data_IF_980416310686
#
_entry.id   IF_980416310686
#
_cell.length_a   1.000
_cell.length_b   1.000
_cell.length_c   1.000
_cell.angle_alpha   90.00
_cell.angle_beta   90.00
_cell.angle_gamma   90.00
#
_symmetry.space_group_name_H-M   'P 1'
#
loop_
_entity.id
_entity.type
_entity.pdbx_description
1 polymer ?
#
# COMPACT_ATOMS: atom_id res chain seq x y z
N UNK A 1 -46.19 64.57 -18.44
CA UNK A 1 -47.40 64.34 -17.60
C UNK A 1 -47.48 62.71 -18.61
N UNK A 2 -46.61 61.62 -18.16
CA UNK A 2 -47.03 60.94 -16.75
C UNK A 2 -48.14 60.02 -16.88
N UNK A 3 -47.82 58.78 -17.83
CA UNK A 3 -48.90 57.75 -17.73
C UNK A 3 -48.02 56.96 -17.12
N UNK A 4 -48.60 56.59 -15.56
CA UNK A 4 -48.48 55.79 -14.74
C UNK A 4 -48.19 54.14 -15.21
N UNK A 5 -47.22 53.48 -15.57
CA UNK A 5 -46.69 51.90 -15.37
C UNK A 5 -47.74 51.39 -14.35
N UNK A 6 -49.03 51.10 -14.68
CA UNK A 6 -49.52 49.79 -14.19
C UNK A 6 -48.66 48.59 -13.83
N UNK A 7 -48.05 48.14 -12.86
CA UNK A 7 -47.84 47.05 -12.76
C UNK A 7 -48.45 46.16 -12.22
N UNK A 8 -48.80 45.19 -13.18
CA UNK A 8 -50.03 43.85 -13.24
C UNK A 8 -49.77 43.37 -11.86
N UNK A 9 -50.72 43.13 -10.87
CA UNK A 9 -50.29 42.81 -9.47
C UNK A 9 -49.72 41.45 -9.66
N UNK A 10 -48.87 40.74 -9.10
CA UNK A 10 -48.24 39.95 -8.85
C UNK A 10 -49.45 38.11 -9.08
N UNK A 11 -49.56 37.72 -9.87
CA UNK A 11 -50.82 36.42 -9.85
C UNK A 11 -49.57 35.38 -9.38
N UNK A 12 -49.48 35.15 -8.02
CA UNK A 12 -48.54 34.25 -7.65
C UNK A 12 -49.08 32.94 -8.14
N UNK A 13 -48.23 32.16 -9.12
CA UNK A 13 -48.50 30.83 -9.42
C UNK A 13 -48.53 30.15 -8.65
N UNK A 14 -49.83 29.22 -8.72
CA UNK A 14 -50.00 28.02 -7.47
C UNK A 14 -48.91 26.90 -7.91
N UNK A 15 -48.79 26.53 -9.13
CA UNK A 15 -48.21 25.37 -9.87
C UNK A 15 -46.43 25.28 -8.68
N UNK A 16 -45.96 26.06 -8.68
CA UNK A 16 -44.55 26.41 -7.58
C UNK A 16 -43.83 25.53 -7.11
N UNK A 17 -45.05 26.01 -5.72
CA UNK A 17 -45.63 25.68 -4.66
C UNK A 17 -45.44 23.98 -4.37
N UNK A 18 -46.06 23.33 -4.59
CA UNK A 18 -45.97 22.39 -4.70
C UNK A 18 -45.53 21.22 -5.73
N UNK A 19 -44.51 21.38 -6.69
CA UNK A 19 -43.61 20.76 -7.33
C UNK A 19 -42.28 20.42 -6.77
N UNK A 20 -41.77 21.79 -6.01
CA UNK A 20 -40.67 21.84 -5.33
C UNK A 20 -40.64 21.43 -3.71
N UNK A 21 -42.20 21.28 -3.21
CA UNK A 21 -42.03 20.59 -1.95
C UNK A 21 -42.12 19.11 -1.93
N UNK A 22 -42.43 18.81 -3.03
CA UNK A 22 -42.10 16.96 -3.51
C UNK A 22 -40.79 17.01 -3.79
N UNK A 23 -39.94 17.77 -4.55
CA UNK A 23 -38.75 17.24 -4.91
C UNK A 23 -37.67 17.69 -3.85
N UNK A 24 -38.12 18.85 -2.62
CA UNK A 24 -37.28 18.83 -1.87
C UNK A 24 -37.34 17.59 -0.72
N UNK A 25 -38.39 17.11 -0.52
CA UNK A 25 -38.75 15.83 0.66
C UNK A 25 -37.97 14.72 -0.41
N UNK A 26 -38.02 14.65 -1.25
CA UNK A 26 -37.19 13.64 -2.50
C UNK A 26 -35.79 13.55 -2.19
N UNK A 27 -35.41 14.91 -1.93
CA UNK A 27 -33.71 15.07 -2.47
C UNK A 27 -33.11 14.72 -0.28
N UNK A 28 -33.94 15.25 0.40
CA UNK A 28 -34.10 15.20 1.92
C UNK A 28 -33.95 13.41 2.43
N UNK A 29 -34.79 12.58 1.86
CA UNK A 29 -34.79 11.15 2.01
C UNK A 29 -33.40 10.22 1.22
N UNK A 30 -33.03 10.93 0.02
CA UNK A 30 -32.03 10.51 -0.32
C UNK A 30 -30.75 10.27 0.25
N UNK A 31 -30.31 11.69 1.01
CA UNK A 31 -29.38 12.29 1.85
C UNK A 31 -29.26 11.02 3.27
N UNK A 32 -30.59 11.56 3.80
CA UNK A 32 -30.49 10.55 4.94
C UNK A 32 -30.51 8.92 4.45
N UNK A 33 -30.42 8.38 3.20
CA UNK A 33 -30.24 7.24 3.19
C UNK A 33 -29.03 6.74 2.90
N UNK A 34 -28.14 7.40 1.73
CA UNK A 34 -26.65 7.68 1.69
C UNK A 34 -25.92 7.68 3.22
N UNK A 35 -26.73 8.40 4.33
CA UNK A 35 -25.52 8.62 5.65
C UNK A 35 -25.97 7.61 6.12
N UNK A 36 -26.90 6.67 6.23
CA UNK A 36 -26.95 5.20 6.60
C UNK A 36 -26.50 4.50 5.92
N UNK A 37 -26.72 4.76 4.51
CA UNK A 37 -25.38 3.09 3.92
C UNK A 37 -23.93 3.44 4.08
N UNK A 38 -23.86 4.72 4.42
CA UNK A 38 -22.11 4.96 4.69
C UNK A 38 -21.81 4.55 5.84
N UNK A 39 -23.03 4.87 7.37
CA UNK A 39 -22.79 4.01 8.22
C UNK A 39 -22.60 2.76 8.71
N UNK A 40 -23.59 2.39 7.60
CA UNK A 40 -23.69 0.82 8.13
C UNK A 40 -22.53 0.06 7.15
N UNK A 41 -21.92 0.49 6.04
CA UNK A 41 -21.04 0.72 5.59
C UNK A 41 -19.30 0.57 6.46
N UNK A 42 -19.31 1.32 6.73
CA UNK A 42 -18.21 1.68 8.03
C UNK A 42 -17.92 0.91 8.82
N UNK A 43 -19.40 0.51 9.60
CA UNK A 43 -19.45 -0.13 10.36
C UNK A 43 -19.06 -2.26 10.02
N UNK A 44 -19.29 -2.23 8.81
CA UNK A 44 -19.29 -3.12 8.38
C UNK A 44 -17.10 -3.57 7.78
N UNK A 45 -16.69 -2.49 7.79
CA UNK A 45 -15.18 -2.14 7.55
C UNK A 45 -14.48 -2.60 8.86
N UNK A 46 -15.29 -2.35 10.16
CA UNK A 46 -14.04 -2.19 11.76
C UNK A 46 -13.40 -3.85 11.85
N UNK A 47 -14.24 -5.26 11.81
CA UNK A 47 -13.94 -5.92 11.76
C UNK A 47 -12.95 -6.61 10.43
N UNK A 48 -13.06 -6.08 9.46
CA UNK A 48 -11.99 -6.56 8.48
C UNK A 48 -10.74 -5.83 8.90
N UNK A 49 -10.89 -4.67 9.38
CA UNK A 49 -9.49 -3.50 9.56
C UNK A 49 -8.81 -4.10 10.81
N UNK A 50 -9.29 -5.03 11.31
CA UNK A 50 -9.00 -5.94 12.82
C UNK A 50 -8.46 -6.55 12.31
N UNK A 51 -8.87 -7.87 11.71
CA UNK A 51 -8.19 -8.85 10.86
C UNK A 51 -6.76 -8.15 9.91
N UNK A 52 -6.92 -7.21 9.28
CA UNK A 52 -5.38 -6.65 8.87
C UNK A 52 -4.19 -6.88 9.22
N UNK A 53 -4.69 -5.44 10.79
CA UNK A 53 -3.93 -4.92 11.69
C UNK A 53 -3.16 -6.56 11.84
N UNK A 54 -4.03 -7.21 12.31
CA UNK A 54 -3.46 -9.14 12.80
C UNK A 54 -2.58 -9.90 11.94
N UNK A 55 -2.88 -9.65 10.50
CA UNK A 55 -1.92 -9.73 9.59
C UNK A 55 -0.70 -8.84 9.81
N UNK A 56 -0.65 -7.72 9.60
CA UNK A 56 0.51 -6.68 9.94
C UNK A 56 1.37 -7.38 10.83
N UNK A 57 0.61 -7.13 11.79
CA UNK A 57 1.22 -7.98 13.04
C UNK A 57 1.91 -8.60 12.92
N UNK A 58 1.13 -9.80 12.94
CA UNK A 58 1.94 -11.80 12.48
C UNK A 58 3.05 -11.33 11.26
N UNK A 59 2.83 -10.04 10.49
CA UNK A 59 3.98 -10.42 8.96
C UNK A 59 5.10 -9.46 9.41
N UNK A 60 4.91 -8.74 10.91
CA UNK A 60 6.57 -7.89 11.49
C UNK A 60 7.15 -9.14 11.93
N UNK A 61 6.23 -9.74 12.19
CA UNK A 61 7.48 -10.84 12.97
C UNK A 61 7.80 -11.85 12.26
N UNK A 62 7.23 -12.10 11.52
CA UNK A 62 7.74 -13.22 10.28
C UNK A 62 8.89 -12.79 9.76
N UNK A 63 9.12 -10.89 9.22
CA UNK A 63 9.78 -10.21 8.43
C UNK A 63 10.76 -10.09 9.45
N UNK A 64 11.08 -9.61 10.74
CA UNK A 64 12.08 -9.96 11.80
C UNK A 64 12.33 -11.32 11.40
N UNK A 65 11.86 -12.10 11.66
CA UNK A 65 12.62 -13.69 11.87
C UNK A 65 13.49 -13.69 10.29
N UNK A 66 12.36 -13.49 9.10
CA UNK A 66 13.44 -13.85 8.00
C UNK A 66 14.66 -12.81 8.00
N UNK A 67 15.00 -11.32 8.26
CA UNK A 67 15.54 -10.47 8.07
C UNK A 67 17.13 -11.18 8.86
N UNK A 68 16.68 -11.77 10.38
CA UNK A 68 17.65 -12.28 11.01
C UNK A 68 18.43 -13.68 10.40
N UNK A 69 17.16 -14.59 10.18
CA UNK A 69 18.09 -15.37 8.91
C UNK A 69 18.67 -15.21 7.76
N UNK A 70 18.49 -13.97 7.31
CA UNK A 70 19.49 -13.77 5.91
C UNK A 70 20.74 -13.54 6.31
N UNK A 71 20.58 -12.31 7.50
CA UNK A 71 21.99 -12.00 8.19
C UNK A 71 22.85 -13.08 8.81
N UNK A 72 22.48 -14.18 9.29
CA UNK A 72 23.17 -15.28 10.07
C UNK A 72 23.57 -15.99 8.34
N UNK A 73 22.64 -16.00 7.73
CA UNK A 73 23.61 -16.75 6.25
C UNK A 73 24.38 -16.40 5.90
N UNK A 74 24.63 -14.72 5.86
CA UNK A 74 25.38 -13.99 5.04
C UNK A 74 26.52 -13.85 6.07
N UNK A 75 26.68 -14.30 7.29
CA UNK A 75 27.61 -14.12 7.97
C UNK A 75 28.38 -15.38 7.95
N UNK A 76 27.65 -16.84 8.23
CA UNK A 76 27.97 -18.20 7.82
C UNK A 76 28.81 -18.24 6.89
N UNK A 77 28.40 -17.81 5.53
CA UNK A 77 28.85 -17.71 4.17
C UNK A 77 30.24 -16.88 4.16
N UNK A 78 30.37 -15.82 4.41
CA UNK A 78 31.42 -15.12 5.40
C UNK A 78 32.93 -16.08 6.08
N UNK A 79 32.14 -16.63 6.58
CA UNK A 79 33.14 -18.23 7.31
C UNK A 79 33.57 -18.75 6.87
N UNK A 80 32.27 -19.36 5.65
CA UNK A 80 33.02 -20.55 4.91
C UNK A 80 33.72 -20.23 3.80
N UNK A 81 33.50 -18.64 2.93
CA UNK A 81 34.84 -18.08 1.94
C UNK A 81 36.24 -17.98 2.67
N UNK A 82 36.25 -17.58 4.00
CA UNK A 82 37.24 -16.91 4.27
C UNK A 82 37.66 -18.78 4.72
N UNK A 83 37.61 -19.24 5.17
CA UNK A 83 38.50 -20.72 5.25
C UNK A 83 38.69 -21.38 3.43
N UNK A 84 37.62 -21.08 2.70
CA UNK A 84 38.39 -21.59 1.37
C UNK A 84 39.48 -20.81 0.57
N UNK A 85 39.24 -19.44 1.00
CA UNK A 85 40.27 -18.60 0.72
C UNK A 85 41.52 -18.28 0.79
N UNK A 86 41.90 -19.14 1.81
CA UNK A 86 43.64 -19.63 2.62
C UNK A 86 44.11 -20.36 1.44
N UNK A 87 43.70 -21.38 0.15
CA UNK A 87 44.19 -21.94 -0.63
C UNK A 87 44.51 -21.36 -1.93
N UNK A 88 44.49 -19.55 -2.17
CA UNK A 88 44.94 -19.41 -3.07
C UNK A 88 43.73 -18.44 -3.93
N UNK A 89 43.82 -17.36 -4.25
CA UNK A 89 43.55 -16.55 -5.52
C UNK A 89 41.94 -15.92 -5.21
N UNK A 90 41.61 -16.06 -3.84
CA UNK A 90 39.67 -15.49 -3.36
C UNK A 90 39.63 -14.46 -2.38
N UNK A 91 40.66 -13.83 -1.99
CA UNK A 91 41.14 -12.73 -0.70
C UNK A 91 40.47 -11.27 -1.01
N UNK A 92 39.61 -11.14 -2.39
CA UNK A 92 38.44 -10.14 -2.72
C UNK A 92 37.35 -10.62 -2.58
N UNK A 93 36.92 -11.73 -2.41
CA UNK A 93 35.25 -12.29 -2.35
C UNK A 93 34.76 -12.31 -1.36
N UNK A 94 35.42 -11.10 -0.53
CA UNK A 94 34.45 -11.07 1.32
C UNK A 94 33.32 -10.45 0.81
N UNK A 95 31.92 -10.50 0.74
CA UNK A 95 30.71 -9.90 1.05
C UNK A 95 30.69 -9.23 2.38
N UNK A 96 30.90 -7.92 1.96
CA UNK A 96 30.99 -7.16 2.77
C UNK A 96 29.70 -6.76 3.83
N UNK A 97 29.86 -6.80 4.85
CA UNK A 97 29.29 -7.13 6.10
C UNK A 97 28.14 -5.82 6.10
N UNK A 98 28.48 -4.71 5.01
CA UNK A 98 27.35 -3.82 4.67
C UNK A 98 26.48 -4.02 3.62
N UNK A 99 26.91 -4.92 2.65
CA UNK A 99 25.80 -5.30 1.59
C UNK A 99 24.86 -6.36 2.19
N UNK A 100 25.47 -7.32 3.65
CA UNK A 100 24.64 -8.16 4.03
C UNK A 100 23.82 -7.89 4.21
N UNK A 101 23.79 -6.41 4.98
CA UNK A 101 22.83 -5.79 5.76
C UNK A 101 21.83 -5.18 5.15
N UNK A 102 22.23 -4.63 4.17
CA UNK A 102 21.51 -4.23 3.07
C UNK A 102 20.42 -5.02 2.38
N UNK A 103 20.96 -6.42 2.04
CA UNK A 103 20.19 -7.76 1.72
C UNK A 103 18.57 -7.92 2.59
N UNK A 104 19.35 -8.30 3.65
CA UNK A 104 18.44 -8.05 4.98
C UNK A 104 17.41 -7.41 5.58
N UNK A 105 17.85 -5.76 5.13
CA UNK A 105 16.61 -5.22 5.40
C UNK A 105 16.16 -4.71 4.07
N UNK A 106 16.50 -5.24 2.72
CA UNK A 106 15.50 -5.12 1.88
C UNK A 106 14.42 -6.63 2.00
N UNK A 107 15.32 -8.16 2.14
CA UNK A 107 14.01 -8.56 2.99
C UNK A 107 13.30 -8.43 3.63
N UNK A 108 13.49 -7.81 4.41
CA UNK A 108 12.37 -7.32 5.63
C UNK A 108 11.36 -6.50 5.27
N UNK A 109 11.44 -5.51 4.46
CA UNK A 109 10.81 -4.79 3.17
C UNK A 109 9.81 -5.15 2.63
N UNK A 110 10.44 -6.31 1.93
CA UNK A 110 9.65 -6.83 0.77
C UNK A 110 8.59 -7.73 1.95
N UNK A 111 9.34 -8.63 2.55
CA UNK A 111 8.15 -9.17 3.32
C UNK A 111 7.39 -8.26 3.81
N UNK A 112 7.51 -7.36 4.74
CA UNK A 112 6.43 -6.58 5.08
C UNK A 112 5.63 -5.70 3.90
N UNK A 113 5.70 -5.59 2.93
CA UNK A 113 5.35 -5.11 1.78
C UNK A 113 3.88 -6.47 0.92
N UNK A 114 4.38 -7.95 1.09
CA UNK A 114 3.80 -8.97 0.40
C UNK A 114 2.52 -9.16 2.14
N UNK A 115 2.64 -8.79 3.36
CA UNK A 115 1.98 -8.30 4.19
C UNK A 115 0.98 -7.55 4.60
N UNK A 116 1.53 -6.00 3.82
CA UNK A 116 0.01 -4.99 3.49
C UNK A 116 -0.36 -5.66 2.65
N UNK A 117 0.21 -5.52 1.82
CA UNK A 117 -0.37 -6.91 0.29
C UNK A 117 -1.87 -7.04 0.34
N UNK A 118 -1.23 -8.47 1.61
CA UNK A 118 -2.36 -9.03 2.27
C UNK A 118 -3.29 -8.52 3.10
N UNK A 119 -3.08 -7.46 4.24
CA UNK A 119 -3.97 -7.10 4.83
C UNK A 119 -4.94 -5.62 4.31
N UNK A 120 -4.18 -4.95 3.19
CA UNK A 120 -5.10 -4.06 2.68
C UNK A 120 -6.37 -4.97 1.51
N UNK A 121 -5.99 -6.53 1.01
CA UNK A 121 -6.73 -7.06 0.74
C UNK A 121 -7.91 -7.67 1.56
N UNK A 122 -7.37 -7.94 2.49
CA UNK A 122 -8.50 -8.30 3.95
C UNK A 122 -9.25 -7.03 4.33
N UNK A 123 -8.22 -6.42 4.39
CA UNK A 123 -9.75 -4.96 4.91
C UNK A 123 -9.95 -4.22 3.65
N UNK A 124 -10.39 -4.63 2.95
CA UNK A 124 -11.55 -4.65 1.39
C UNK A 124 -11.13 -3.47 0.95
N UNK A 125 -9.61 -2.76 0.54
CA UNK A 125 -8.99 -1.79 0.33
C UNK A 125 -8.64 -1.87 -1.32
N UNK A 126 -9.74 -2.37 -1.99
CA UNK A 126 -9.32 -3.02 -3.34
C UNK A 126 -8.34 -2.14 -4.42
N UNK A 127 -8.72 -0.67 -4.30
CA UNK A 127 -7.89 0.04 -5.39
C UNK A 127 -6.55 0.01 -4.79
N UNK A 128 -6.18 0.26 -3.23
CA UNK A 128 -5.45 0.11 -2.99
C UNK A 128 -3.83 -1.32 -3.05
N UNK A 129 -5.13 -2.34 -3.03
CA UNK A 129 -4.02 -3.44 -3.42
C UNK A 129 -3.75 -3.79 -4.46
N UNK A 130 -4.55 -3.41 -5.62
CA UNK A 130 -4.21 -3.21 -7.23
C UNK A 130 -3.18 -2.80 -6.89
N UNK A 131 -2.90 -1.62 -6.45
CA UNK A 131 -1.20 -0.96 -6.15
C UNK A 131 -0.44 -1.57 -5.93
N UNK A 132 -0.56 -1.56 -4.77
CA UNK A 132 0.79 -2.82 -4.03
C UNK A 132 0.75 -4.03 -4.61
N UNK A 133 0.26 -5.00 -5.22
CA UNK A 133 0.35 -5.74 -6.30
C UNK A 133 1.61 -5.80 -7.14
N UNK A 134 1.47 -4.66 -7.82
CA UNK A 134 2.61 -3.84 -8.90
C UNK A 134 3.28 -3.80 -8.40
N UNK A 135 3.68 -3.34 -7.47
CA UNK A 135 4.95 -2.86 -6.37
C UNK A 135 5.48 -4.32 -6.22
N UNK A 136 4.49 -5.01 -5.69
CA UNK A 136 5.26 -6.61 -4.91
C UNK A 136 5.77 -7.19 -6.08
N UNK A 137 5.10 -7.59 -7.40
CA UNK A 137 5.43 -8.50 -8.78
C UNK A 137 6.63 -7.42 -9.24
N UNK A 138 7.23 -6.56 -9.34
CA UNK A 138 8.49 -5.45 -9.77
C UNK A 138 9.37 -5.57 -8.51
N UNK A 139 9.26 -6.19 -7.47
CA UNK A 139 10.47 -6.44 -6.17
C UNK A 139 11.41 -7.33 -7.00
N UNK A 140 11.05 -8.58 -7.15
CA UNK A 140 12.00 -9.59 -8.08
C UNK A 140 12.81 -8.76 -9.09
N UNK A 141 12.25 -8.25 -10.00
CA UNK A 141 12.74 -7.07 -11.19
C UNK A 141 13.80 -6.20 -10.64
N UNK A 142 14.00 -5.74 -9.45
CA UNK A 142 14.49 -4.98 -8.90
C UNK A 142 15.87 -5.21 -8.23
N UNK A 143 15.50 -6.61 -7.73
CA UNK A 143 16.66 -7.73 -6.95
C UNK A 143 17.34 -8.22 -8.27
N UNK A 144 16.97 -8.37 -9.04
CA UNK A 144 17.71 -9.25 -10.43
C UNK A 144 18.60 -7.77 -10.45
N UNK A 145 17.46 -6.34 -11.32
CA UNK A 145 18.77 -5.50 -11.47
C UNK A 145 19.50 -5.26 -10.45
N UNK A 146 19.33 -5.36 -9.26
CA UNK A 146 20.74 -4.99 -8.08
C UNK A 146 21.67 -6.05 -8.38
N UNK A 147 21.52 -7.33 -8.60
CA UNK A 147 22.61 -8.32 -8.46
C UNK A 147 23.37 -8.27 -10.24
N UNK A 148 22.74 -7.74 -11.12
CA UNK A 148 23.14 -7.23 -11.88
C UNK A 148 24.22 -6.04 -12.09
N UNK A 149 24.39 -5.43 -11.58
CA UNK A 149 24.39 -3.85 -11.13
C UNK A 149 25.65 -4.59 -10.35
N UNK A 150 25.75 -4.96 -9.47
CA UNK A 150 26.74 -5.78 -7.94
C UNK A 150 27.59 -6.54 -9.06
N UNK A 151 27.25 -7.57 -9.77
CA UNK A 151 28.51 -8.47 -10.96
C UNK A 151 29.54 -7.47 -11.86
N UNK A 152 28.65 -6.60 -12.37
CA UNK A 152 28.87 -5.49 -13.12
C UNK A 152 30.00 -5.04 -12.73
N UNK A 153 29.93 -3.95 -11.60
CA UNK A 153 30.44 -3.42 -10.72
C UNK A 153 32.44 -4.33 -10.57
N UNK A 154 31.80 -5.63 -9.87
CA UNK A 154 32.63 -6.72 -9.49
C UNK A 154 33.81 -6.72 -10.51
N UNK A 155 33.12 -7.19 -11.71
CA UNK A 155 33.73 -7.66 -12.87
C UNK A 155 34.51 -6.33 -13.47
N UNK A 156 34.19 -5.16 -13.26
CA UNK A 156 35.01 -3.55 -13.58
C UNK A 156 35.98 -3.56 -12.22
N UNK A 157 36.13 -3.99 -11.48
CA UNK A 157 37.05 -4.10 -10.47
C UNK A 157 38.68 -5.17 -10.45
N UNK A 158 38.12 -5.91 -11.34
CA UNK A 158 38.81 -6.76 -11.19
C UNK A 158 39.87 -7.14 -12.64
#
# INVERSE_FOLDING_TARGET
MLESSQATPAQEVPFVKEASLEEVSAWVVDIRKVSSEFFETMAAYLPSLLGAILIVVLGWFVARLLRAGTRRLGDTANRLLTRVASTGFLTSFQVSTGVVRIAASMVFWVTMLLFITAATRIAGLDAFSVWLDRIVVYVPHLVAGGVIILVGYLISLV
#
